data_IF_620093473737
#
_entry.id   IF_620093473737
#
_cell.length_a   1.000
_cell.length_b   1.000
_cell.length_c   1.000
_cell.angle_alpha   90.00
_cell.angle_beta   90.00
_cell.angle_gamma   90.00
#
_symmetry.space_group_name_H-M   'P 1'
#
loop_
_entity.id
_entity.type
_entity.pdbx_description
1 polymer ?
#
# COMPACT_ATOMS: atom_id res chain seq x y z
N UNK A 1 0.72 -32.85 -90.66
CA UNK A 1 0.74 -32.21 -89.61
C UNK A 1 1.50 -32.93 -88.44
N UNK A 2 2.32 -32.45 -87.91
CA UNK A 2 3.18 -33.07 -86.27
C UNK A 2 1.85 -33.01 -85.64
N UNK A 3 1.98 -34.66 -84.65
CA UNK A 3 1.23 -34.41 -83.62
C UNK A 3 2.12 -33.72 -82.14
N UNK A 4 0.94 -32.95 -81.35
CA UNK A 4 1.86 -32.28 -80.77
C UNK A 4 1.72 -33.32 -79.52
N UNK A 5 2.92 -34.40 -78.71
CA UNK A 5 2.95 -34.98 -77.79
C UNK A 5 2.67 -33.73 -76.88
N UNK A 6 1.05 -35.07 -76.02
CA UNK A 6 0.68 -34.31 -74.83
C UNK A 6 1.97 -34.42 -73.44
N UNK A 7 2.08 -33.56 -72.34
CA UNK A 7 3.00 -33.90 -71.85
C UNK A 7 2.50 -34.72 -71.03
N UNK A 8 3.45 -35.91 -70.41
CA UNK A 8 3.25 -36.64 -69.49
C UNK A 8 2.99 -36.48 -67.78
N UNK A 9 1.84 -35.66 -67.17
CA UNK A 9 1.74 -35.19 -65.94
C UNK A 9 1.71 -36.71 -64.84
N UNK A 10 1.92 -37.92 -65.51
CA UNK A 10 2.19 -38.43 -64.48
C UNK A 10 3.67 -39.33 -63.96
N UNK A 11 4.89 -39.41 -64.54
CA UNK A 11 5.90 -39.67 -64.61
C UNK A 11 6.99 -38.73 -63.57
N UNK A 12 6.94 -39.53 -62.01
CA UNK A 12 7.82 -39.32 -61.55
C UNK A 12 9.46 -39.47 -62.41
N UNK A 13 10.37 -38.23 -62.40
CA UNK A 13 11.50 -38.27 -62.90
C UNK A 13 12.28 -39.36 -62.35
N UNK A 14 13.23 -40.17 -62.46
CA UNK A 14 14.53 -40.54 -61.84
C UNK A 14 15.32 -40.03 -60.95
N UNK A 15 15.46 -38.35 -61.33
CA UNK A 15 15.95 -37.93 -60.48
C UNK A 15 15.13 -37.13 -58.67
N UNK A 16 13.76 -37.08 -59.17
CA UNK A 16 12.61 -37.10 -57.78
C UNK A 16 12.51 -38.55 -57.04
N UNK A 17 12.84 -39.37 -57.59
CA UNK A 17 12.90 -40.58 -56.79
C UNK A 17 14.46 -40.86 -56.12
N UNK A 18 15.10 -40.52 -56.38
CA UNK A 18 16.76 -40.43 -55.85
C UNK A 18 16.65 -40.02 -54.77
N UNK A 19 16.10 -38.54 -55.15
CA UNK A 19 15.82 -37.71 -54.06
C UNK A 19 14.76 -38.11 -52.96
N UNK A 20 14.04 -38.72 -53.23
CA UNK A 20 13.01 -39.01 -52.07
C UNK A 20 13.53 -39.88 -51.05
N UNK A 21 14.60 -41.05 -52.03
CA UNK A 21 14.82 -42.47 -51.40
C UNK A 21 16.05 -42.01 -50.38
N UNK A 22 16.81 -40.78 -51.12
CA UNK A 22 18.04 -40.63 -49.76
C UNK A 22 17.47 -39.41 -48.72
N UNK A 23 16.14 -39.04 -48.93
CA UNK A 23 15.65 -37.92 -48.33
C UNK A 23 14.69 -39.60 -47.26
N UNK A 24 14.44 -40.21 -47.21
CA UNK A 24 14.02 -41.24 -46.48
C UNK A 24 15.20 -42.10 -45.78
N UNK A 25 16.34 -41.98 -45.83
CA UNK A 25 17.49 -42.42 -45.78
C UNK A 25 18.25 -41.45 -44.86
N UNK A 26 17.74 -40.66 -44.90
CA UNK A 26 18.39 -39.44 -44.20
C UNK A 26 18.04 -39.80 -42.54
N UNK A 27 19.20 -39.39 -41.62
CA UNK A 27 19.15 -39.18 -40.08
C UNK A 27 18.76 -38.20 -39.33
N UNK A 28 18.38 -38.19 -38.36
CA UNK A 28 17.43 -37.20 -37.86
C UNK A 28 18.52 -35.64 -37.80
N UNK A 29 19.78 -36.08 -37.87
CA UNK A 29 20.39 -34.84 -37.52
C UNK A 29 20.81 -34.21 -39.00
N UNK A 30 21.07 -35.17 -39.62
CA UNK A 30 20.96 -34.47 -41.51
C UNK A 30 19.87 -34.00 -41.60
N UNK A 31 18.99 -34.54 -41.68
CA UNK A 31 17.57 -33.98 -41.94
C UNK A 31 17.15 -32.83 -41.35
N UNK A 32 17.87 -32.47 -39.70
CA UNK A 32 17.87 -30.61 -39.01
C UNK A 32 18.81 -30.08 -39.83
N UNK A 33 19.88 -30.31 -40.28
CA UNK A 33 20.77 -29.77 -40.59
C UNK A 33 20.43 -29.31 -42.56
N UNK A 34 19.83 -30.61 -43.12
CA UNK A 34 19.49 -29.59 -44.42
C UNK A 34 17.89 -28.78 -44.21
N UNK A 35 17.04 -28.78 -43.43
CA UNK A 35 15.82 -27.69 -42.58
C UNK A 35 16.44 -26.89 -42.22
N UNK A 36 17.19 -26.49 -41.89
CA UNK A 36 18.14 -25.55 -41.21
C UNK A 36 19.04 -24.58 -42.46
N UNK A 37 19.47 -25.30 -43.34
CA UNK A 37 19.98 -24.65 -44.51
C UNK A 37 18.80 -24.24 -45.30
N UNK A 38 17.54 -24.79 -45.66
CA UNK A 38 16.71 -24.13 -46.64
C UNK A 38 16.11 -23.24 -46.03
N UNK A 39 15.92 -23.26 -44.72
CA UNK A 39 15.43 -21.90 -44.11
C UNK A 39 15.98 -21.06 -43.78
N UNK A 40 17.50 -20.72 -43.87
CA UNK A 40 18.46 -20.11 -43.94
C UNK A 40 18.31 -19.09 -45.48
N UNK A 41 18.15 -20.10 -46.15
CA UNK A 41 18.04 -20.16 -47.65
C UNK A 41 16.59 -18.74 -48.33
N UNK A 42 15.30 -19.37 -47.71
CA UNK A 42 14.41 -19.03 -47.89
C UNK A 42 14.37 -17.44 -47.17
N UNK A 43 14.90 -17.64 -45.63
CA UNK A 43 15.37 -16.37 -44.87
C UNK A 43 15.89 -14.84 -46.04
N UNK A 44 16.86 -15.59 -46.30
CA UNK A 44 17.73 -14.71 -47.24
C UNK A 44 17.09 -14.18 -48.35
N UNK A 45 16.59 -15.13 -48.99
CA UNK A 45 15.55 -14.68 -50.03
C UNK A 45 14.71 -13.98 -49.78
N UNK A 46 14.25 -13.95 -48.94
CA UNK A 46 12.88 -12.82 -48.23
C UNK A 46 13.40 -11.37 -48.15
N UNK A 47 14.16 -11.67 -47.65
CA UNK A 47 15.39 -10.51 -46.93
C UNK A 47 15.65 -9.53 -48.17
N UNK A 48 16.30 -10.01 -49.35
CA UNK A 48 16.40 -9.37 -50.56
C UNK A 48 15.31 -8.78 -51.06
N UNK A 49 14.25 -9.14 -50.90
CA UNK A 49 12.98 -9.34 -51.80
C UNK A 49 12.26 -7.55 -51.78
N UNK A 50 12.35 -6.89 -53.47
CA UNK A 50 11.70 -5.68 -53.03
C UNK A 50 9.78 -5.32 -52.77
N UNK A 51 9.71 -4.43 -52.40
CA UNK A 51 8.84 -4.15 -51.59
C UNK A 51 7.27 -4.72 -52.34
N UNK A 52 7.40 -4.63 -53.60
CA UNK A 52 6.12 -4.97 -54.96
C UNK A 52 6.04 -6.08 -54.78
N UNK A 53 6.88 -7.21 -54.63
CA UNK A 53 7.21 -8.87 -54.39
C UNK A 53 6.83 -9.56 -53.18
N UNK A 54 6.96 -8.65 -52.35
CA UNK A 54 6.64 -8.75 -50.75
C UNK A 54 5.25 -8.69 -50.73
N UNK A 55 4.30 -7.61 -51.17
CA UNK A 55 2.91 -7.57 -51.28
C UNK A 55 2.29 -8.45 -51.81
N UNK A 56 2.80 -9.13 -53.00
CA UNK A 56 2.29 -9.89 -54.02
C UNK A 56 2.33 -11.27 -53.24
N UNK A 57 3.31 -11.64 -52.64
CA UNK A 57 3.35 -12.97 -51.95
C UNK A 57 2.65 -12.79 -51.08
N UNK A 58 2.37 -12.26 -49.99
CA UNK A 58 1.39 -11.78 -49.16
C UNK A 58 0.22 -11.77 -49.05
N UNK A 59 -0.19 -11.86 -50.09
CA UNK A 59 -1.76 -11.23 -51.24
C UNK A 59 -2.00 -13.41 -51.41
N UNK A 60 -0.88 -13.08 -52.06
CA UNK A 60 -1.06 -14.77 -52.35
C UNK A 60 -1.35 -15.73 -51.22
N UNK A 61 -0.36 -15.80 -50.24
CA UNK A 61 -0.42 -16.06 -48.78
C UNK A 61 -1.82 -16.01 -48.13
N UNK A 62 -2.45 -14.94 -48.49
CA UNK A 62 -3.54 -14.69 -47.37
C UNK A 62 -4.38 -15.25 -48.40
N UNK A 63 -4.96 -14.99 -49.31
CA UNK A 63 -5.24 -16.08 -50.41
C UNK A 63 -5.27 -17.50 -50.54
N UNK A 64 -4.00 -18.19 -49.94
CA UNK A 64 -4.10 -19.64 -50.33
C UNK A 64 -4.28 -19.75 -48.45
N UNK A 65 -4.57 -18.87 -47.18
CA UNK A 65 -5.10 -19.39 -46.14
C UNK A 65 -6.57 -19.08 -46.07
N UNK A 66 -7.13 -18.55 -46.38
CA UNK A 66 -8.31 -18.44 -47.12
C UNK A 66 -9.05 -19.72 -47.27
N UNK A 67 -8.18 -19.69 -48.86
CA UNK A 67 -8.47 -21.28 -49.48
C UNK A 67 -8.84 -22.41 -48.73
N UNK A 68 -7.82 -22.75 -48.15
CA UNK A 68 -7.48 -23.85 -47.07
C UNK A 68 -9.16 -23.64 -45.61
N UNK A 69 -8.98 -22.65 -45.19
CA UNK A 69 -9.96 -22.08 -44.54
C UNK A 69 -11.36 -22.44 -45.08
N UNK A 70 -11.75 -22.11 -46.23
CA UNK A 70 -13.29 -22.19 -46.97
C UNK A 70 -13.47 -24.06 -47.35
N UNK A 71 -12.16 -24.85 -47.16
CA UNK A 71 -12.05 -26.20 -47.58
C UNK A 71 -12.31 -26.93 -45.95
N UNK A 72 -12.48 -26.06 -44.67
CA UNK A 72 -11.98 -26.87 -43.41
C UNK A 72 -13.97 -27.99 -43.21
N UNK A 73 -12.92 -28.78 -42.87
CA UNK A 73 -14.53 -29.59 -42.45
C UNK A 73 -15.10 -29.38 -40.90
N UNK A 74 -16.74 -29.61 -40.43
CA UNK A 74 -16.08 -28.75 -38.93
C UNK A 74 -15.64 -29.25 -38.05
N UNK A 75 -14.75 -30.50 -37.91
CA UNK A 75 -13.85 -30.36 -36.58
C UNK A 75 -13.31 -30.10 -36.59
N UNK A 76 -12.30 -29.47 -38.17
CA UNK A 76 -10.89 -29.16 -38.26
C UNK A 76 -11.35 -27.35 -37.86
N UNK A 77 -12.53 -27.03 -38.36
CA UNK A 77 -12.91 -25.84 -37.70
C UNK A 77 -12.72 -25.05 -36.54
N UNK A 78 -13.56 -26.59 -35.50
CA UNK A 78 -13.62 -26.57 -33.92
C UNK A 78 -11.74 -26.92 -33.35
N UNK A 79 -11.32 -27.35 -33.54
CA UNK A 79 -9.78 -27.44 -33.32
C UNK A 79 -8.76 -25.91 -33.73
N UNK A 80 -9.05 -25.80 -34.72
CA UNK A 80 -8.68 -24.40 -34.99
C UNK A 80 -8.66 -23.63 -34.61
N UNK A 81 -10.04 -23.36 -33.98
CA UNK A 81 -11.07 -22.45 -33.22
C UNK A 81 -10.28 -22.33 -31.89
N UNK A 82 -10.05 -23.67 -31.15
CA UNK A 82 -9.91 -24.14 -30.10
C UNK A 82 -8.15 -23.27 -29.95
N UNK A 83 -7.28 -24.19 -30.58
CA UNK A 83 -5.73 -23.16 -30.84
C UNK A 83 -5.92 -21.55 -30.91
N UNK A 84 -6.63 -21.35 -31.87
CA UNK A 84 -6.53 -19.80 -31.73
C UNK A 84 -7.04 -19.04 -30.34
N UNK A 85 -7.69 -19.59 -29.71
CA UNK A 85 -8.09 -19.57 -28.20
C UNK A 85 -7.01 -19.56 -27.37
N UNK A 86 -6.60 -20.57 -27.70
CA UNK A 86 -5.16 -21.11 -26.82
C UNK A 86 -4.01 -20.10 -26.85
N UNK A 87 -3.97 -19.49 -27.94
CA UNK A 87 -2.74 -19.01 -28.32
C UNK A 87 -3.12 -17.44 -27.81
N UNK A 88 -4.23 -16.81 -28.41
CA UNK A 88 -4.72 -15.42 -27.92
C UNK A 88 -4.65 -15.74 -26.53
N UNK A 89 -5.44 -16.61 -25.26
CA UNK A 89 -4.75 -16.86 -24.30
C UNK A 89 -3.67 -16.75 -23.79
N UNK A 90 -2.29 -17.18 -24.03
CA UNK A 90 -1.00 -17.13 -23.87
C UNK A 90 -0.44 -16.18 -23.94
N UNK A 91 -1.25 -15.53 -25.30
CA UNK A 91 -0.67 -14.17 -25.50
C UNK A 91 -0.96 -13.45 -24.58
N UNK A 92 -2.21 -13.15 -24.19
CA UNK A 92 -2.48 -12.41 -23.30
C UNK A 92 -1.92 -12.52 -22.12
N UNK A 93 -2.07 -13.67 -21.41
CA UNK A 93 -0.81 -14.74 -20.12
C UNK A 93 0.15 -13.88 -20.10
N UNK A 94 1.21 -14.05 -21.25
CA UNK A 94 2.27 -13.81 -21.51
C UNK A 94 2.65 -12.34 -21.55
N UNK A 95 1.68 -11.14 -21.38
CA UNK A 95 1.48 -9.67 -20.97
C UNK A 95 1.73 -9.86 -19.79
N UNK A 96 1.19 -10.56 -18.63
CA UNK A 96 0.89 -10.35 -17.39
C UNK A 96 1.51 -10.99 -16.62
N UNK A 97 2.13 -12.03 -17.43
CA UNK A 97 2.87 -12.83 -16.46
C UNK A 97 4.93 -12.24 -15.96
N UNK A 98 4.50 -11.12 -16.61
CA UNK A 98 6.00 -10.59 -15.83
C UNK A 98 5.69 -9.82 -14.35
N UNK A 99 4.27 -9.38 -14.30
CA UNK A 99 3.85 -9.14 -12.96
C UNK A 99 3.79 -10.20 -11.92
N UNK A 100 3.12 -11.51 -12.33
CA UNK A 100 2.51 -12.28 -11.45
C UNK A 100 3.64 -12.58 -10.12
N UNK A 101 3.07 -12.30 -8.98
CA UNK A 101 3.99 -12.64 -8.14
C UNK A 101 4.44 -11.48 -6.99
N UNK A 102 4.40 -10.05 -8.69
CA UNK A 102 5.14 -9.02 -7.80
C UNK A 102 4.50 -7.54 -7.04
N UNK A 103 2.78 -8.42 -6.49
CA UNK A 103 2.08 -7.73 -5.92
C UNK A 103 2.59 -8.66 -4.69
N UNK A 104 3.56 -9.32 -4.44
CA UNK A 104 3.73 -9.85 -2.78
C UNK A 104 5.13 -9.31 -2.54
N UNK A 105 5.56 -8.81 -3.45
CA UNK A 105 7.03 -8.26 -3.58
C UNK A 105 7.10 -6.85 -3.09
N UNK A 106 6.77 -6.52 -2.14
CA UNK A 106 6.78 -4.52 -1.94
C UNK A 106 8.16 -3.92 -1.58
N UNK A 107 8.42 -3.13 -2.61
CA UNK A 107 9.45 -2.43 -2.81
C UNK A 107 9.20 -1.12 -2.26
N UNK A 108 9.74 -0.12 -1.07
CA UNK A 108 9.20 0.74 -1.19
C UNK A 108 9.83 1.93 -1.72
N UNK A 109 10.89 1.32 -2.66
CA UNK A 109 11.94 2.21 -3.37
C UNK A 109 11.04 2.43 -4.85
N UNK A 110 10.18 1.76 -5.12
CA UNK A 110 9.61 1.96 -6.42
C UNK A 110 8.49 2.72 -6.12
N UNK A 111 8.29 3.70 -7.43
CA UNK A 111 6.76 4.74 -7.47
C UNK A 111 6.10 3.85 -8.23
N UNK A 112 4.99 2.99 -7.37
CA UNK A 112 4.21 2.07 -7.89
C UNK A 112 3.18 2.91 -8.74
N UNK A 113 2.76 4.50 -8.30
CA UNK A 113 1.76 5.18 -8.47
C UNK A 113 2.45 6.08 -10.30
N UNK A 114 3.23 5.55 -10.53
CA UNK A 114 3.73 6.15 -11.88
C UNK A 114 3.74 5.09 -12.73
N UNK A 115 3.87 3.90 -12.77
CA UNK A 115 4.10 2.11 -13.04
C UNK A 115 3.15 2.21 -14.66
N UNK A 116 4.46 2.47 -15.60
CA UNK A 116 3.52 2.60 -16.73
C UNK A 116 2.59 1.53 -17.22
N UNK A 117 2.75 0.09 -16.60
CA UNK A 117 1.97 -0.52 -17.21
C UNK A 117 0.40 -0.78 -15.83
N UNK A 118 0.60 0.08 -15.08
CA UNK A 118 -0.46 0.18 -13.66
C UNK A 118 -1.34 1.34 -13.88
N UNK A 119 -1.95 1.77 -14.93
CA UNK A 119 -2.75 2.94 -14.97
C UNK A 119 -4.70 2.50 -14.62
N UNK A 120 -4.61 2.72 -13.01
CA UNK A 120 -6.28 2.38 -12.62
C UNK A 120 -6.92 3.42 -13.00
N UNK A 121 -6.08 4.82 -13.26
CA UNK A 121 -6.72 6.59 -13.09
C UNK A 121 -7.32 6.61 -11.93
N UNK A 122 -7.78 8.04 -11.80
CA UNK A 122 -8.70 8.35 -10.63
C UNK A 122 -9.40 8.31 -10.02
N UNK A 123 -9.98 8.06 -9.00
CA UNK A 123 -10.89 8.07 -7.82
C UNK A 123 -11.87 9.24 -8.04
N UNK A 124 -12.29 9.62 -9.46
CA UNK A 124 -13.34 10.06 -9.38
C UNK A 124 -14.64 9.89 -10.16
N UNK A 125 -15.28 8.80 -9.85
CA UNK A 125 -16.73 8.70 -9.99
C UNK A 125 -18.05 8.44 -8.91
N UNK A 126 -18.85 9.42 -8.61
CA UNK A 126 -19.40 8.98 -7.59
C UNK A 126 -20.21 8.01 -7.65
N UNK A 127 -20.80 7.58 -6.87
CA UNK A 127 -21.62 6.29 -6.72
C UNK A 127 -22.99 7.58 -6.29
N UNK A 128 -23.64 6.80 -7.17
CA UNK A 128 -25.27 8.10 -6.89
C UNK A 128 -25.85 7.08 -5.58
N UNK A 129 -25.34 6.19 -5.00
CA UNK A 129 -26.46 5.70 -3.89
C UNK A 129 -25.70 6.06 -2.58
N UNK A 130 -24.50 5.95 -2.30
CA UNK A 130 -23.36 6.03 -0.72
C UNK A 130 -22.35 7.23 -0.90
N UNK A 131 -22.38 7.90 -2.43
CA UNK A 131 -21.56 9.01 -2.73
C UNK A 131 -20.24 8.67 -2.43
N UNK A 132 -19.81 7.30 -2.13
CA UNK A 132 -18.42 6.95 -2.31
C UNK A 132 -17.80 7.24 -3.96
N UNK A 133 -16.21 7.66 -3.79
CA UNK A 133 -15.68 7.80 -4.70
C UNK A 133 -15.10 6.76 -5.03
N UNK A 134 -15.16 6.19 -6.92
CA UNK A 134 -14.63 5.16 -7.57
C UNK A 134 -13.98 5.15 -8.72
N UNK A 135 -12.86 4.08 -9.22
CA UNK A 135 -12.73 4.12 -10.12
C UNK A 135 -13.12 4.05 -11.13
N UNK A 136 -13.22 4.31 -12.70
CA UNK A 136 -13.38 4.53 -13.43
C UNK A 136 -13.78 2.60 -13.91
N UNK A 137 -13.16 1.82 -14.15
CA UNK A 137 -12.99 0.14 -13.87
C UNK A 137 -13.98 -0.58 -12.92
N UNK A 138 -14.13 0.12 -11.29
CA UNK A 138 -14.67 -0.56 -10.45
C UNK A 138 -15.83 -1.30 -10.83
N UNK A 139 -16.14 -2.86 -10.58
CA UNK A 139 -17.09 -3.39 -10.69
C UNK A 139 -18.19 -2.75 -10.15
N UNK A 140 -19.54 -2.12 -10.91
CA UNK A 140 -20.63 -1.21 -10.52
C UNK A 140 -21.25 -2.20 -8.98
N UNK A 141 -21.65 -1.11 -8.18
CA UNK A 141 -21.78 -1.49 -6.82
C UNK A 141 -20.77 -2.36 -5.71
N UNK A 142 -19.64 -2.65 -5.98
CA UNK A 142 -18.56 -2.29 -5.06
C UNK A 142 -18.75 -2.36 -3.60
N UNK A 143 -19.13 -0.82 -3.54
CA UNK A 143 -19.24 -0.22 -2.63
C UNK A 143 -20.33 0.13 -1.61
N UNK A 144 -21.28 0.02 -2.05
CA UNK A 144 -22.46 -0.75 -1.55
C UNK A 144 -23.52 -1.80 -2.00
N UNK A 145 -23.30 -2.41 -2.64
CA UNK A 145 -24.21 -3.43 -3.29
C UNK A 145 -25.23 -3.00 -4.34
N UNK A 146 -25.14 -2.02 -4.70
CA UNK A 146 -25.89 -1.03 -5.31
C UNK A 146 -27.05 -0.50 -4.36
N UNK A 147 -26.44 -0.07 -3.59
CA UNK A 147 -27.54 0.81 -2.70
C UNK A 147 -28.34 0.09 -1.59
N UNK A 148 -28.26 -1.17 -1.64
CA UNK A 148 -28.19 -1.93 -0.85
C UNK A 148 -28.15 -1.50 1.02
N UNK A 149 -26.71 -1.63 0.95
CA UNK A 149 -25.86 -1.37 2.31
C UNK A 149 -25.61 0.55 1.99
N UNK A 150 -26.53 0.93 3.16
CA UNK A 150 -26.79 2.20 3.61
C UNK A 150 -25.89 2.29 4.83
N UNK A 151 -24.74 2.60 4.94
CA UNK A 151 -24.01 2.72 6.42
C UNK A 151 -24.61 3.91 7.42
N UNK A 152 -24.58 3.42 8.18
CA UNK A 152 -25.25 4.27 9.49
C UNK A 152 -24.50 5.56 8.81
N UNK A 153 -25.25 6.30 9.77
CA UNK A 153 -24.56 8.12 10.09
C UNK A 153 -23.14 8.13 10.83
N UNK A 154 -22.47 8.24 10.73
CA UNK A 154 -21.48 8.38 11.67
C UNK A 154 -21.75 9.23 12.97
N UNK A 155 -22.22 9.06 14.14
CA UNK A 155 -22.56 9.68 15.56
C UNK A 155 -20.91 10.46 15.65
N UNK A 156 -21.30 12.09 15.61
CA UNK A 156 -20.25 12.80 15.82
C UNK A 156 -19.40 11.87 17.29
N UNK A 157 -18.03 11.82 17.58
CA UNK A 157 -17.23 11.59 18.48
C UNK A 157 -18.09 12.62 20.06
N UNK A 158 -18.37 11.72 20.99
CA UNK A 158 -18.43 12.49 22.41
C UNK A 158 -17.58 13.26 22.65
N UNK A 159 -17.85 14.43 23.41
CA UNK A 159 -16.57 15.91 24.14
C UNK A 159 -15.74 14.74 25.07
N UNK A 160 -14.75 14.48 25.33
CA UNK A 160 -14.21 15.86 24.82
C UNK A 160 -13.30 15.58 23.32
N UNK A 161 -13.07 14.35 22.69
CA UNK A 161 -12.78 13.21 21.86
C UNK A 161 -12.97 14.49 20.63
N UNK A 162 -14.48 15.16 20.26
CA UNK A 162 -14.61 15.84 19.21
C UNK A 162 -13.93 17.52 18.98
N UNK A 163 -13.52 17.86 19.99
CA UNK A 163 -13.09 19.34 20.16
C UNK A 163 -11.70 18.98 20.20
N UNK A 164 -10.89 17.62 20.18
CA UNK A 164 -9.50 17.16 19.89
C UNK A 164 -9.39 16.87 18.62
N UNK A 165 -10.23 16.45 17.99
CA UNK A 165 -10.25 16.03 16.68
C UNK A 165 -10.22 16.61 14.93
N UNK A 166 -11.00 17.81 15.72
CA UNK A 166 -11.85 18.93 14.66
C UNK A 166 -10.96 20.00 14.57
N UNK A 167 -9.78 20.60 15.01
CA UNK A 167 -8.91 21.25 15.42
C UNK A 167 -7.76 21.34 14.02
N UNK A 168 -7.54 22.25 13.27
CA UNK A 168 -6.83 22.25 12.14
C UNK A 168 -5.41 23.08 12.31
N UNK A 169 -5.35 23.82 13.66
CA UNK A 169 -4.19 24.05 14.01
C UNK A 169 -3.64 24.32 14.97
N UNK A 170 -2.18 24.20 15.53
CA UNK A 170 -1.71 24.45 17.09
C UNK A 170 -2.53 25.43 18.21
N UNK A 171 -2.46 26.25 17.26
CA UNK A 171 -3.54 27.32 18.11
C UNK A 171 -5.03 26.90 18.80
N UNK A 172 -5.91 26.76 17.75
CA UNK A 172 -6.84 25.70 17.89
C UNK A 172 -6.85 24.93 19.14
N UNK A 173 -5.96 24.26 18.93
CA UNK A 173 -5.28 23.12 20.00
C UNK A 173 -5.34 23.13 21.53
N UNK A 174 -4.69 24.59 21.19
CA UNK A 174 -4.20 25.54 22.82
C UNK A 174 -5.60 26.67 23.18
N UNK A 175 -6.83 26.75 22.70
CA UNK A 175 -7.95 27.12 22.74
C UNK A 175 -9.20 26.54 22.97
N UNK A 176 -9.52 26.98 24.36
CA UNK A 176 -10.23 26.39 25.25
C UNK A 176 -11.46 27.60 26.04
N UNK A 177 -12.08 27.28 25.37
CA UNK A 177 -13.56 27.95 25.48
C UNK A 177 -13.46 29.21 25.04
N UNK A 178 -12.78 29.71 24.17
CA UNK A 178 -12.38 31.12 23.27
C UNK A 178 -10.95 31.75 23.91
N UNK A 179 -10.31 31.01 24.77
CA UNK A 179 -9.08 31.71 25.33
C UNK A 179 -7.96 30.68 24.74
N UNK A 180 -6.88 31.04 24.65
CA UNK A 180 -5.39 30.60 24.18
C UNK A 180 -4.51 30.24 24.84
N UNK A 181 -4.61 29.15 25.92
CA UNK A 181 -4.10 29.24 27.12
C UNK A 181 -2.18 29.23 26.04
N UNK A 182 -1.28 29.24 27.40
CA UNK A 182 0.01 29.38 27.38
C UNK A 182 0.49 28.32 26.72
N UNK A 183 0.42 27.25 27.16
CA UNK A 183 1.11 25.43 26.87
C UNK A 183 -0.50 24.71 26.34
N UNK A 184 -0.20 23.38 25.58
CA UNK A 184 -0.83 22.66 25.56
C UNK A 184 -1.24 21.86 26.68
N UNK A 185 -0.71 21.64 27.45
CA UNK A 185 -0.74 20.84 29.00
C UNK A 185 -1.70 22.15 30.08
N UNK A 186 -1.50 22.85 29.83
CA UNK A 186 -2.78 24.21 30.40
C UNK A 186 -4.40 23.70 29.66
N UNK A 187 -4.35 23.73 28.23
CA UNK A 187 -5.39 23.19 27.32
C UNK A 187 -6.06 22.43 27.51
N UNK A 188 -5.28 20.93 28.02
CA UNK A 188 -5.73 19.84 28.49
C UNK A 188 -5.99 19.56 30.02
N UNK A 189 -5.24 20.37 30.71
CA UNK A 189 -6.24 20.29 32.23
C UNK A 189 -7.24 21.00 32.10
N UNK A 190 -7.90 22.17 31.11
CA UNK A 190 -9.06 22.89 30.81
C UNK A 190 -9.74 21.89 30.48
N UNK A 191 -9.27 21.18 29.10
CA UNK A 191 -10.15 20.34 28.88
C UNK A 191 -11.16 19.12 29.75
N UNK A 192 -10.22 19.03 30.50
CA UNK A 192 -10.55 17.70 31.87
C UNK A 192 -9.54 16.78 31.45
N UNK A 193 -8.85 16.43 30.42
CA UNK A 193 -7.83 15.22 30.05
C UNK A 193 -6.72 15.07 30.91
N UNK A 194 -6.65 15.42 31.73
CA UNK A 194 -5.40 15.42 32.51
C UNK A 194 -6.19 15.41 34.07
N UNK A 195 -5.85 13.82 34.86
CA UNK A 195 -5.98 14.44 36.22
C UNK A 195 -5.78 15.21 37.20
N UNK A 196 -6.58 15.75 38.03
CA UNK A 196 -6.36 17.19 38.52
C UNK A 196 -5.71 16.63 39.99
N UNK A 197 -4.45 17.51 40.65
CA UNK A 197 -3.99 17.23 41.81
C UNK A 197 -4.37 17.70 42.82
N UNK A 198 -6.47 17.76 42.69
CA UNK A 198 -6.90 18.29 43.57
C UNK A 198 -7.22 17.04 44.86
N UNK A 199 -6.80 16.15 44.46
CA UNK A 199 -6.81 14.80 45.59
C UNK A 199 -5.51 15.30 46.59
N UNK A 200 -4.37 15.29 46.07
CA UNK A 200 -3.28 15.62 46.48
C UNK A 200 -3.36 16.73 47.14
N UNK A 201 -3.30 17.83 46.92
CA UNK A 201 -3.54 18.98 47.92
C UNK A 201 -4.39 18.99 48.96
N UNK A 202 -5.78 18.29 48.74
CA UNK A 202 -6.35 17.96 49.98
C UNK A 202 -5.85 17.00 51.22
N UNK A 203 -5.28 16.29 50.27
CA UNK A 203 -3.88 14.97 51.37
C UNK A 203 -3.16 15.72 52.11
N UNK A 204 -2.15 16.63 51.40
CA UNK A 204 -1.31 17.15 51.89
C UNK A 204 -2.05 18.10 53.12
N UNK A 205 -3.14 18.83 52.90
CA UNK A 205 -3.45 20.01 53.38
C UNK A 205 -4.20 18.94 55.03
N UNK A 206 -4.45 17.98 55.13
CA UNK A 206 -5.14 17.17 55.99
C UNK A 206 -3.70 16.98 56.61
N UNK A 207 -2.53 16.54 56.40
CA UNK A 207 -1.39 15.63 56.91
C UNK A 207 -0.69 16.71 57.29
N UNK A 208 -0.46 18.21 56.55
CA UNK A 208 -0.34 19.53 57.25
C UNK A 208 -0.54 19.84 58.49
N UNK A 209 -2.05 19.71 58.36
CA UNK A 209 -3.07 20.38 59.80
C UNK A 209 -2.42 18.96 61.05
N UNK A 210 -2.50 17.98 61.13
CA UNK A 210 -1.64 16.87 61.65
C UNK A 210 -0.80 17.24 62.34
N UNK A 211 0.34 18.24 62.09
CA UNK A 211 1.83 18.57 62.61
C UNK A 211 2.60 17.39 62.83
N UNK A 212 2.75 16.81 62.16
CA UNK A 212 3.99 15.51 61.73
C UNK A 212 4.23 15.41 60.71
N UNK A 213 5.89 16.96 59.97
CA UNK A 213 6.32 16.83 59.51
C UNK A 213 6.80 15.82 58.59
N UNK A 214 7.73 14.74 59.97
CA UNK A 214 8.47 13.54 59.43
C UNK A 214 7.45 12.76 58.26
N UNK A 215 6.29 12.70 58.97
CA UNK A 215 5.12 11.36 58.57
C UNK A 215 4.84 12.07 57.09
N UNK A 216 4.60 13.41 57.16
CA UNK A 216 4.19 14.39 55.91
C UNK A 216 5.16 13.97 54.72
N UNK A 217 6.63 14.08 55.50
CA UNK A 217 7.72 13.72 54.18
C UNK A 217 7.50 12.45 53.67
N UNK A 218 7.17 11.22 54.33
CA UNK A 218 6.94 10.12 53.72
C UNK A 218 6.11 9.74 52.81
N UNK A 219 4.55 10.90 53.36
CA UNK A 219 3.39 10.98 52.77
C UNK A 219 3.42 11.54 50.96
N UNK A 220 4.59 12.58 51.03
CA UNK A 220 4.96 13.37 49.62
C UNK A 220 5.71 12.27 48.88
N UNK A 221 6.61 11.97 49.64
CA UNK A 221 7.07 10.53 48.64
C UNK A 221 6.26 9.01 48.41
N UNK A 222 5.38 8.85 48.61
CA UNK A 222 4.71 8.15 48.62
C UNK A 222 3.52 8.65 46.90
N UNK A 223 3.31 9.87 47.53
CA UNK A 223 2.88 10.44 46.50
C UNK A 223 3.54 10.47 45.12
N UNK A 224 4.43 11.27 45.06
CA UNK A 224 5.62 10.82 44.22
C UNK A 224 5.56 9.68 43.44
N UNK A 225 6.11 8.89 43.99
CA UNK A 225 6.51 7.07 44.00
C UNK A 225 5.23 6.36 43.12
N UNK A 226 4.37 6.56 43.78
CA UNK A 226 2.68 5.74 43.36
C UNK A 226 1.89 6.52 42.64
N UNK A 227 2.10 7.60 43.07
CA UNK A 227 0.58 8.01 42.68
C UNK A 227 0.62 8.83 41.50
N UNK A 228 2.06 9.27 40.78
CA UNK A 228 2.13 9.97 39.60
C UNK A 228 1.74 11.63 39.76
N UNK A 229 1.57 12.81 40.26
CA UNK A 229 0.64 13.56 40.21
C UNK A 229 1.21 14.49 39.47
N UNK A 230 0.64 14.80 38.71
CA UNK A 230 0.19 16.12 37.50
C UNK A 230 1.56 17.08 37.49
N UNK A 231 1.67 17.75 38.48
CA UNK A 231 2.33 18.89 38.95
C UNK A 231 3.06 18.97 40.34
N UNK A 232 4.32 17.49 40.40
CA UNK A 232 4.99 17.27 41.98
C UNK A 232 5.54 18.59 42.08
N UNK A 233 5.94 19.62 41.20
CA UNK A 233 6.70 20.88 41.83
C UNK A 233 5.45 21.68 42.20
N UNK A 234 5.06 21.94 41.69
CA UNK A 234 3.80 22.89 42.55
C UNK A 234 3.16 22.44 43.70
N UNK A 235 3.00 20.81 44.24
CA UNK A 235 2.50 20.32 45.46
C UNK A 235 4.08 20.39 46.24
N UNK A 236 5.45 20.46 45.73
CA UNK A 236 6.23 21.16 46.56
C UNK A 236 5.95 22.28 47.21
N UNK A 237 6.20 23.24 46.41
CA UNK A 237 6.28 24.51 46.57
C UNK A 237 5.16 25.11 47.82
N UNK A 238 3.89 24.41 47.53
CA UNK A 238 2.82 24.43 48.32
C UNK A 238 2.85 24.07 49.65
N UNK A 239 3.90 22.63 50.11
CA UNK A 239 3.68 22.25 51.46
C UNK A 239 5.74 21.99 51.75
N UNK A 240 6.43 22.37 51.09
CA UNK A 240 7.70 22.63 51.45
C UNK A 240 8.00 23.29 52.84
N UNK A 241 7.41 24.27 53.33
CA UNK A 241 6.98 24.42 55.13
C UNK A 241 7.07 24.13 55.95
N UNK A 242 5.50 23.14 55.42
CA UNK A 242 5.07 22.43 55.85
C UNK A 242 5.76 20.79 56.18
N UNK A 243 6.51 20.56 55.31
CA UNK A 243 7.25 19.32 55.42
C UNK A 243 9.19 19.67 56.21
N UNK A 244 9.05 20.84 56.34
CA UNK A 244 10.27 20.97 56.85
C UNK A 244 10.12 21.70 58.68
N UNK A 245 8.98 21.87 59.07
CA UNK A 245 8.76 22.48 60.28
C UNK A 245 9.32 22.09 61.21
N UNK A 246 10.08 20.46 61.55
CA UNK A 246 10.38 19.73 62.52
C UNK A 246 12.33 20.12 62.57
N UNK A 247 12.72 20.30 61.12
CA UNK A 247 14.11 21.02 60.77
C UNK A 247 14.11 22.41 61.31
N UNK A 248 13.45 22.98 61.05
CA UNK A 248 12.92 24.48 61.39
C UNK A 248 12.98 25.08 63.05
N UNK A 249 12.39 23.74 63.52
CA UNK A 249 11.86 23.93 64.68
C UNK A 249 13.37 23.42 66.14
N UNK A 250 13.87 22.28 65.61
CA UNK A 250 15.19 21.75 65.53
C UNK A 250 16.41 22.74 65.85
N UNK A 251 16.50 23.71 64.82
CA UNK A 251 17.51 24.67 64.34
C UNK A 251 17.22 25.69 65.49
N UNK A 252 16.07 26.20 65.63
CA UNK A 252 15.99 27.10 66.76
C UNK A 252 16.15 26.54 68.33
N UNK A 253 15.85 24.95 68.47
CA UNK A 253 16.21 24.83 69.83
C UNK A 253 17.84 24.78 70.26
N UNK A 254 18.51 24.26 68.63
CA UNK A 254 19.82 24.29 69.10
C UNK A 254 20.66 25.69 69.17
N UNK A 255 19.70 27.03 68.75
CA UNK A 255 20.26 28.35 68.68
C UNK A 255 19.30 29.12 69.01
N UNK A 256 18.70 29.23 70.78
CA UNK A 256 17.88 29.86 71.10
C UNK A 256 17.74 31.21 71.24
N UNK A 257 19.39 32.32 70.96
CA UNK A 257 19.66 33.72 71.00
C UNK A 257 19.19 34.23 69.05
N UNK A 258 18.84 32.83 68.41
CA UNK A 258 18.98 33.80 67.13
C UNK A 258 17.52 33.33 66.59
N UNK A 259 16.65 34.65 66.11
CA UNK A 259 15.55 34.54 65.77
C UNK A 259 15.48 33.61 63.96
N UNK A 260 15.81 32.49 63.89
CA UNK A 260 15.97 31.73 62.60
C UNK A 260 14.25 31.35 61.95
N UNK A 261 14.49 31.56 60.57
CA UNK A 261 13.16 31.39 59.61
C UNK A 261 13.98 30.72 58.53
N UNK A 262 12.73 30.24 57.83
CA UNK A 262 13.12 29.18 56.71
C UNK A 262 14.32 29.86 55.61
N UNK A 263 15.36 28.80 55.32
CA UNK A 263 16.31 29.23 54.54
C UNK A 263 16.27 28.38 53.20
N UNK A 264 16.73 28.46 52.15
CA UNK A 264 16.56 27.56 50.53
C UNK A 264 17.31 26.38 51.47
N UNK A 265 18.44 26.22 52.22
CA UNK A 265 19.27 25.30 52.82
C UNK A 265 18.68 24.25 53.55
N UNK A 266 17.13 24.38 54.14
CA UNK A 266 16.50 23.86 54.84
C UNK A 266 15.37 22.98 53.83
N UNK A 267 15.33 23.55 52.58
CA UNK A 267 14.54 22.39 51.33
C UNK A 267 15.04 21.14 50.54
N UNK A 268 16.52 21.36 50.75
CA UNK A 268 17.39 20.53 50.26
C UNK A 268 17.54 18.95 51.31
#
# INVERSE_FOLDING_TARGET
>A
MPVKKRASLGRSTSAARRMAATRAAEDSEDARTRLDGQRARQAASRAAESPERRQSRREDDRARHAASRAAENPIQRRTRSEDQRRRQAASRAAQWTFMEGEAFRYDPANNYDSHPQLNIGQMSDVCPYCNALKWHAETRGMCCSGGKVKLPELQPPPEPLKSLIGPTSFEALRTVNGQICATFREACQLHGLLEDDQQWDATMSEGAAAQLPARLRNLFALILAVCGPSSPKQLWESYKESLTEDILRNARRQNPVMNLDYTPDMFN
#
